data_IF_769954569958
#
_entry.id   IF_769954569958
#
_cell.length_a   1.000
_cell.length_b   1.000
_cell.length_c   1.000
_cell.angle_alpha   90.00
_cell.angle_beta   90.00
_cell.angle_gamma   90.00
#
_symmetry.space_group_name_H-M   'P 1'
#
loop_
_entity.id
_entity.type
_entity.pdbx_description
1 polymer ?
#
# COMPACT_ATOMS: atom_id res chain seq x y z
N UNK A 1 -6.15 12.30 -28.47
CA UNK A 1 -5.76 12.00 -27.21
C UNK A 1 -6.66 11.50 -26.52
N UNK A 2 -6.33 10.32 -25.52
CA UNK A 2 -7.54 9.54 -24.85
C UNK A 2 -8.05 10.78 -23.50
N UNK A 3 -9.28 11.04 -23.50
CA UNK A 3 -9.94 11.83 -22.55
C UNK A 3 -9.48 11.53 -21.31
N UNK A 4 -9.30 12.55 -20.71
CA UNK A 4 -8.69 12.08 -19.18
C UNK A 4 -9.39 10.99 -18.73
N UNK A 5 -10.72 11.07 -18.71
CA UNK A 5 -11.77 10.13 -18.18
C UNK A 5 -11.45 8.78 -18.40
N UNK A 6 -11.35 8.46 -20.15
CA UNK A 6 -10.85 6.94 -20.99
C UNK A 6 -9.60 6.83 -19.83
N UNK A 7 -8.75 7.60 -19.88
CA UNK A 7 -7.68 7.00 -19.48
C UNK A 7 -7.54 6.52 -17.91
N UNK A 8 -8.01 7.55 -17.34
CA UNK A 8 -8.58 7.02 -15.44
C UNK A 8 -8.88 5.47 -15.50
N UNK A 9 -10.49 5.57 -16.46
CA UNK A 9 -11.05 4.36 -16.58
C UNK A 9 -10.35 3.37 -17.01
N UNK A 10 -9.80 3.22 -17.55
CA UNK A 10 -8.70 2.48 -18.31
C UNK A 10 -7.98 1.28 -16.91
N UNK A 11 -7.07 2.74 -16.43
CA UNK A 11 -5.82 2.40 -15.59
C UNK A 11 -6.83 1.58 -14.14
N UNK A 12 -7.58 2.43 -13.82
CA UNK A 12 -8.92 1.49 -12.93
C UNK A 12 -9.05 -0.48 -13.04
N UNK A 13 -9.12 -0.58 -14.31
CA UNK A 13 -9.63 -1.66 -15.07
C UNK A 13 -8.46 -2.53 -14.83
N UNK A 14 -7.07 -2.16 -14.51
CA UNK A 14 -5.86 -3.07 -14.33
C UNK A 14 -6.07 -3.61 -13.47
N UNK A 15 -5.85 -5.01 -13.29
CA UNK A 15 -5.32 -6.01 -12.53
C UNK A 15 -4.36 -6.94 -12.13
N UNK A 16 -4.09 -7.65 -11.32
CA UNK A 16 -2.63 -8.70 -11.88
C UNK A 16 -3.34 -10.18 -12.98
N UNK A 17 -4.38 -9.95 -12.82
CA UNK A 17 -4.83 -11.05 -14.29
C UNK A 17 -5.07 -10.21 -15.74
N UNK A 18 -5.31 -9.09 -15.53
CA UNK A 18 -4.73 -8.77 -16.94
C UNK A 18 -3.66 -8.97 -17.50
N UNK A 19 -2.94 -9.49 -17.21
CA UNK A 19 -1.24 -9.64 -18.23
C UNK A 19 -1.23 -11.42 -17.98
N UNK A 20 -1.04 -12.00 -18.83
CA UNK A 20 -1.00 -13.48 -19.16
C UNK A 20 0.62 -14.18 -18.59
N UNK A 21 1.85 -13.06 -18.40
CA UNK A 21 2.83 -13.75 -17.96
C UNK A 21 4.17 -12.79 -16.92
N UNK A 22 4.55 -12.90 -16.17
CA UNK A 22 5.27 -12.26 -15.38
C UNK A 22 6.08 -10.76 -16.06
N UNK A 23 6.61 -11.17 -16.94
CA UNK A 23 7.25 -10.63 -18.43
C UNK A 23 6.61 -9.70 -19.18
N UNK A 24 5.18 -9.70 -19.28
CA UNK A 24 4.49 -8.49 -19.44
C UNK A 24 4.13 -8.08 -18.54
N UNK A 25 3.73 -8.34 -16.92
CA UNK A 25 3.32 -7.39 -16.48
C UNK A 25 4.60 -6.68 -16.01
N UNK A 26 5.81 -6.99 -15.95
CA UNK A 26 6.91 -6.06 -15.11
C UNK A 26 6.76 -5.20 -17.10
N UNK A 27 6.71 -5.42 -18.31
CA UNK A 27 7.14 -4.55 -19.18
C UNK A 27 5.82 -3.39 -18.82
N UNK A 28 4.81 -3.98 -18.49
CA UNK A 28 3.75 -3.07 -18.39
C UNK A 28 3.84 -2.09 -17.11
N UNK A 29 4.38 -2.55 -16.10
CA UNK A 29 5.07 -1.70 -15.38
C UNK A 29 5.73 -0.83 -15.07
N UNK A 30 6.94 -0.66 -16.08
CA UNK A 30 7.77 -0.21 -16.35
C UNK A 30 7.35 0.96 -17.27
N UNK A 31 6.06 0.79 -18.32
CA UNK A 31 5.66 1.75 -19.43
C UNK A 31 4.55 2.30 -18.50
N UNK A 32 4.18 1.90 -17.61
CA UNK A 32 3.34 3.29 -16.55
C UNK A 32 3.87 3.83 -15.36
N UNK A 33 5.15 3.51 -15.23
CA UNK A 33 6.27 4.63 -14.49
C UNK A 33 6.74 5.55 -15.40
N UNK A 34 7.13 4.89 -16.36
CA UNK A 34 7.64 6.11 -17.69
C UNK A 34 6.86 7.23 -18.24
N UNK A 35 5.13 6.38 -18.23
CA UNK A 35 4.02 7.38 -18.37
C UNK A 35 4.30 7.93 -17.09
N UNK A 36 3.95 7.64 -15.96
CA UNK A 36 3.60 8.88 -14.75
C UNK A 36 5.01 9.58 -14.22
N UNK A 37 6.46 9.01 -14.93
CA UNK A 37 7.42 10.30 -14.59
C UNK A 37 7.45 11.61 -15.93
N UNK A 38 6.45 11.31 -16.74
CA UNK A 38 6.38 12.72 -17.59
C UNK A 38 5.41 13.61 -17.41
N UNK A 39 4.17 13.00 -15.88
CA UNK A 39 3.00 13.71 -15.51
C UNK A 39 3.34 14.53 -14.41
N UNK A 40 4.76 13.94 -13.31
CA UNK A 40 4.80 14.17 -12.22
C UNK A 40 5.68 15.35 -12.25
N UNK A 41 5.53 16.30 -11.02
CA UNK A 41 6.55 17.46 -10.70
C UNK A 41 7.17 17.20 -10.18
N UNK A 42 8.62 18.12 -10.12
CA UNK A 42 9.54 17.44 -9.70
C UNK A 42 9.11 17.34 -7.60
N UNK A 43 7.91 18.29 -7.58
CA UNK A 43 7.54 18.63 -5.80
C UNK A 43 6.99 17.28 -6.12
N UNK A 44 5.98 16.56 -6.48
CA UNK A 44 5.50 15.84 -6.28
C UNK A 44 7.05 14.05 -5.84
N UNK A 45 7.74 14.27 -6.64
CA UNK A 45 8.79 13.33 -6.97
C UNK A 45 9.52 13.54 -5.32
N UNK A 46 10.07 14.28 -4.91
CA UNK A 46 10.35 15.00 -3.80
C UNK A 46 9.36 14.48 -2.29
N UNK A 47 8.59 15.14 -2.18
CA UNK A 47 7.45 14.47 -1.52
C UNK A 47 7.46 12.84 -1.15
N UNK A 48 7.12 12.32 -2.28
CA UNK A 48 7.18 11.01 -2.37
C UNK A 48 8.37 10.32 -1.61
N UNK A 49 9.53 10.78 -2.07
CA UNK A 49 11.16 10.33 -1.26
C UNK A 49 11.15 10.71 -0.37
N UNK A 50 10.70 12.01 0.25
CA UNK A 50 11.60 12.54 1.35
C UNK A 50 10.77 12.17 2.94
N UNK A 51 9.41 12.00 2.06
CA UNK A 51 8.16 12.23 3.44
C UNK A 51 7.27 10.71 3.10
N UNK A 52 6.81 10.56 2.20
CA UNK A 52 6.04 9.37 1.85
C UNK A 52 6.59 7.95 2.05
N UNK A 53 7.81 7.72 1.41
CA UNK A 53 8.50 6.50 1.57
C UNK A 53 8.61 6.13 2.85
N UNK A 54 9.73 7.08 3.58
CA UNK A 54 10.05 7.04 4.58
C UNK A 54 9.32 7.03 6.03
N UNK A 55 7.65 8.02 6.16
CA UNK A 55 6.63 7.52 6.78
C UNK A 55 6.40 5.97 6.95
N UNK A 56 6.02 5.66 5.29
CA UNK A 56 5.47 3.97 4.96
C UNK A 56 6.49 3.21 5.77
N UNK A 57 7.86 3.05 5.21
CA UNK A 57 8.83 2.53 6.27
C UNK A 57 8.97 2.90 7.65
N UNK A 58 8.76 3.89 8.40
CA UNK A 58 8.82 4.05 9.76
C UNK A 58 7.42 3.22 10.12
N UNK A 59 5.97 3.45 9.57
CA UNK A 59 5.25 3.09 10.75
C UNK A 59 5.13 1.37 9.77
N UNK A 60 5.44 0.78 9.08
CA UNK A 60 5.71 -0.34 8.75
C UNK A 60 6.29 -1.22 9.98
N UNK A 61 7.92 -0.45 9.66
CA UNK A 61 8.63 -1.02 11.22
C UNK A 61 7.96 -0.48 12.31
N UNK A 62 7.15 -0.05 13.31
CA UNK A 62 6.81 0.52 14.07
C UNK A 62 5.61 -0.64 14.62
N UNK A 63 4.90 -1.01 13.61
CA UNK A 63 4.36 -2.18 13.41
C UNK A 63 4.49 -3.35 13.61
N UNK A 64 6.03 -3.76 13.01
CA UNK A 64 6.60 -5.27 13.37
C UNK A 64 6.89 -5.05 14.60
N UNK A 65 8.00 -4.21 14.83
CA UNK A 65 7.94 -4.11 16.59
C UNK A 65 6.97 -4.35 17.56
N UNK A 66 6.01 -3.66 16.89
CA UNK A 66 5.10 -4.06 17.91
C UNK A 66 4.28 -5.52 18.05
N UNK A 67 4.80 -6.39 17.29
CA UNK A 67 4.48 -7.69 16.77
C UNK A 67 2.63 -7.43 16.36
N UNK A 68 2.61 -6.46 15.28
CA UNK A 68 1.47 -7.10 14.76
C UNK A 68 1.59 -7.76 13.71
N UNK A 69 2.20 -7.69 13.09
CA UNK A 69 1.63 -9.30 11.97
C UNK A 69 1.85 -10.52 12.22
N UNK A 70 2.83 -10.24 13.45
CA UNK A 70 3.25 -11.65 13.99
C UNK A 70 1.53 -12.27 15.23
N UNK A 71 1.09 -11.61 16.01
CA UNK A 71 -0.01 -11.90 16.26
C UNK A 71 -1.00 -11.94 15.35
N UNK A 72 -1.31 -11.53 14.52
CA UNK A 72 -2.49 -11.46 13.23
C UNK A 72 -2.33 -12.61 12.96
N UNK A 73 -0.92 -13.05 12.23
CA UNK A 73 -0.59 -14.15 11.72
C UNK A 73 -1.15 -15.67 12.62
N UNK A 74 -0.59 -15.68 13.82
CA UNK A 74 -1.24 -16.43 15.21
C UNK A 74 -2.38 -16.55 15.49
N UNK A 75 -3.03 -15.31 15.01
CA UNK A 75 -4.34 -15.37 15.20
C UNK A 75 -4.98 -15.85 13.87
N UNK A 76 -4.70 -16.78 12.97
CA UNK A 76 -5.16 -17.05 12.20
C UNK A 76 -5.23 -16.65 10.70
N UNK A 77 -4.68 -15.30 10.82
CA UNK A 77 -4.77 -14.48 9.78
C UNK A 77 -6.26 -13.81 9.45
N UNK A 78 -6.56 -13.16 8.10
CA UNK A 78 -7.66 -12.49 7.68
C UNK A 78 -8.09 -11.20 8.17
N UNK A 79 -9.71 -10.67 7.88
CA UNK A 79 -9.88 -9.66 8.09
C UNK A 79 -10.08 -9.20 10.00
N UNK A 80 -9.29 -8.53 10.43
CA UNK A 80 -9.53 -8.04 12.00
C UNK A 80 -9.50 -6.71 11.97
N UNK A 81 -10.06 -5.98 12.80
CA UNK A 81 -10.15 -4.83 13.52
C UNK A 81 -9.17 -4.34 13.86
N UNK A 82 -8.73 -2.82 14.17
CA UNK A 82 -7.58 -2.52 14.68
C UNK A 82 -7.87 -2.46 16.12
N UNK A 83 -9.03 -2.97 16.69
CA UNK A 83 -9.35 -3.29 18.35
C UNK A 83 -9.08 -4.25 18.37
N UNK A 84 -8.94 -5.39 18.03
CA UNK A 84 -8.63 -6.43 18.19
C UNK A 84 -7.19 -6.87 17.76
N UNK A 85 -6.71 -6.35 17.26
CA UNK A 85 -4.74 -6.47 17.13
C UNK A 85 -4.98 -5.92 18.17
N UNK A 86 -5.19 -4.33 18.58
CA UNK A 86 -4.63 -4.26 19.70
C UNK A 86 -4.51 -4.58 21.35
N UNK A 87 -5.72 -5.75 21.24
CA UNK A 87 -5.92 -6.48 22.26
C UNK A 87 -5.06 -7.77 22.37
N UNK A 88 -4.49 -8.24 21.28
CA UNK A 88 -3.59 -8.86 20.83
C UNK A 88 -2.03 -8.95 21.35
N UNK A 89 -1.69 -7.68 20.76
CA UNK A 89 -0.32 -7.31 20.60
C UNK A 89 -0.60 -6.17 22.24
N UNK A 90 -1.33 -5.89 22.93
CA UNK A 90 -1.20 -5.21 24.27
C UNK A 90 -0.67 -3.50 23.59
N UNK A 91 -0.94 -2.84 22.31
CA UNK A 91 -0.22 -2.03 21.86
C UNK A 91 -1.53 -1.02 22.23
N UNK A 92 -1.62 0.34 21.93
CA UNK A 92 -2.82 1.27 21.94
C UNK A 92 -3.80 0.82 20.43
N UNK A 93 -5.21 0.90 20.79
CA UNK A 93 -5.61 0.81 19.33
C UNK A 93 -5.39 2.05 18.80
N UNK A 94 -5.62 2.76 19.10
CA UNK A 94 -5.28 4.42 18.64
C UNK A 94 -3.35 4.96 17.34
N UNK A 95 -2.95 4.14 18.34
CA UNK A 95 -1.60 4.24 17.36
C UNK A 95 -1.63 2.86 16.13
N UNK A 96 -2.39 2.00 16.39
CA UNK A 96 -1.96 1.03 14.82
C UNK A 96 -3.74 1.45 14.13
N UNK A 97 -4.67 2.33 14.86
CA UNK A 97 -5.62 2.72 13.57
C UNK A 97 -4.59 3.78 12.66
N UNK A 98 -3.61 4.83 13.23
CA UNK A 98 -2.89 5.61 12.45
C UNK A 98 -1.52 5.19 11.84
N UNK A 99 -0.98 4.10 11.96
CA UNK A 99 -0.32 3.61 11.42
C UNK A 99 -0.47 2.98 10.32
N UNK A 100 -1.64 1.84 10.34
CA UNK A 100 -1.66 1.20 9.49
C UNK A 100 -1.95 1.36 8.27
N UNK A 101 -3.16 2.13 8.18
CA UNK A 101 -3.88 2.67 6.64
C UNK A 101 -2.17 3.18 6.10
N UNK A 102 -0.84 3.80 6.63
CA UNK A 102 0.07 4.63 5.67
C UNK A 102 0.85 3.14 5.14
N UNK A 103 0.47 1.90 5.18
CA UNK A 103 1.03 0.75 5.08
C UNK A 103 0.50 0.22 3.85
N UNK A 104 0.78 -0.58 3.18
CA UNK A 104 0.65 -1.65 2.16
C UNK A 104 -0.29 -2.77 2.72
N UNK A 105 -0.17 -2.70 3.84
CA UNK A 105 -0.60 -3.97 4.49
C UNK A 105 -1.95 -3.61 5.37
N UNK A 106 -2.16 -2.33 5.05
CA UNK A 106 -3.78 -1.83 5.10
C UNK A 106 -5.05 -3.00 4.24
N UNK A 107 -4.73 -3.09 2.63
CA UNK A 107 -5.11 -3.86 2.13
C UNK A 107 -5.91 -4.95 2.13
N UNK A 108 -4.72 -5.71 3.34
CA UNK A 108 -4.75 -7.03 3.49
C UNK A 108 -5.69 -7.61 4.81
N UNK A 109 -5.69 -6.96 6.09
CA UNK A 109 -5.98 -6.46 7.44
C UNK A 109 -7.19 -6.25 7.35
N UNK A 110 -7.66 -5.29 6.81
CA UNK A 110 -8.68 -4.26 7.33
C UNK A 110 -9.45 -4.38 5.67
N UNK A 111 -9.98 -5.60 5.31
CA UNK A 111 -11.39 -5.52 4.52
C UNK A 111 -12.88 -5.58 4.95
#
# INVERSE_FOLDING_TARGET
MPSENNLIEALQCLDDKSFNNEAGRLRALEALTLALSKIQRPWDIVWQHCWVNPATTACTKTLIDAGVFTKWVEAGGGDKTCAELAEHTKTDPVLIRKLLPSTSSSLIIDR
#
